data_IF_484404019731
#
_entry.id   IF_484404019731
#
_cell.length_a   1.000
_cell.length_b   1.000
_cell.length_c   1.000
_cell.angle_alpha   90.00
_cell.angle_beta   90.00
_cell.angle_gamma   90.00
#
_symmetry.space_group_name_H-M   'P 1'
#
loop_
_entity.id
_entity.type
_entity.pdbx_description
1 polymer ?
#
# COMPACT_ATOMS: atom_id res chain seq x y z
N UNK A 1 -5.60 4.23 -13.16
CA UNK A 1 -6.74 4.64 -14.18
C UNK A 1 -6.93 3.78 -14.93
N UNK A 2 -8.70 3.76 -14.82
CA UNK A 2 -9.22 2.64 -16.08
C UNK A 2 -9.47 2.74 -17.32
N UNK A 3 -8.81 4.08 -18.33
CA UNK A 3 -8.46 4.23 -19.27
C UNK A 3 -7.21 3.98 -19.38
N UNK A 4 -5.76 3.89 -19.17
CA UNK A 4 -4.53 3.73 -18.72
C UNK A 4 -4.26 1.87 -18.41
N UNK A 5 -5.84 1.30 -18.31
CA UNK A 5 -5.82 -0.06 -18.60
C UNK A 5 -6.21 -0.53 -19.40
N UNK A 6 -7.51 0.18 -19.84
CA UNK A 6 -8.02 0.03 -21.21
C UNK A 6 -7.16 -0.26 -22.46
N UNK A 7 -6.04 1.13 -22.24
CA UNK A 7 -5.32 0.71 -23.41
C UNK A 7 -4.40 0.04 -23.28
N UNK A 8 -3.92 -0.17 -22.27
CA UNK A 8 -2.88 -1.31 -22.32
C UNK A 8 -3.42 -3.19 -22.87
N UNK A 9 -4.67 -2.95 -22.34
CA UNK A 9 -5.60 -4.29 -23.04
C UNK A 9 -5.99 -4.23 -24.43
N UNK A 10 -5.95 -3.13 -25.00
CA UNK A 10 -6.72 -2.62 -26.57
C UNK A 10 -5.61 -1.95 -27.06
N UNK A 11 -4.26 -2.23 -27.25
CA UNK A 11 -2.76 -1.35 -27.69
C UNK A 11 -3.25 -0.87 -28.64
N UNK A 12 -3.54 -1.95 -29.78
CA UNK A 12 -3.88 -1.54 -31.39
C UNK A 12 -4.84 -0.34 -31.31
N UNK A 13 -5.91 -0.73 -30.71
CA UNK A 13 -7.03 0.45 -30.84
C UNK A 13 -7.28 1.36 -30.23
N UNK A 14 -6.28 1.36 -28.78
CA UNK A 14 -5.54 2.99 -28.32
C UNK A 14 -4.08 3.67 -29.07
N UNK A 15 -3.96 2.96 -29.77
CA UNK A 15 -2.97 3.42 -31.13
C UNK A 15 -3.26 4.54 -32.44
N UNK A 16 -5.01 3.60 -33.12
CA UNK A 16 -5.56 4.04 -33.38
C UNK A 16 -6.33 5.54 -33.12
N UNK A 17 -6.29 5.81 -31.90
CA UNK A 17 -6.91 6.87 -31.44
C UNK A 17 -6.19 8.30 -31.72
N UNK A 18 -4.92 8.15 -32.17
CA UNK A 18 -3.60 9.12 -32.45
C UNK A 18 -3.71 9.06 -33.78
N UNK A 19 -3.55 10.14 -34.64
CA UNK A 19 -3.25 10.59 -36.04
C UNK A 19 -2.71 11.22 -36.28
N UNK A 20 -1.80 10.75 -37.43
CA UNK A 20 -0.05 11.67 -37.46
C UNK A 20 -0.80 12.79 -37.82
N UNK A 21 -1.77 13.56 -38.19
CA UNK A 21 -2.24 14.95 -38.23
C UNK A 21 -1.77 15.44 -36.25
N UNK A 22 -2.08 14.70 -35.45
CA UNK A 22 -2.12 15.22 -34.14
C UNK A 22 -0.89 15.01 -33.50
N UNK A 23 0.37 14.28 -33.80
CA UNK A 23 1.28 14.65 -33.72
C UNK A 23 2.58 15.61 -34.50
N UNK A 24 2.10 16.06 -35.68
CA UNK A 24 2.40 16.46 -36.61
C UNK A 24 1.93 18.37 -35.76
N UNK A 25 0.66 18.44 -35.65
CA UNK A 25 0.32 19.69 -34.58
C UNK A 25 1.30 20.12 -33.20
N UNK A 26 1.68 18.73 -32.69
CA UNK A 26 2.45 19.08 -31.33
C UNK A 26 3.94 19.41 -31.74
N UNK A 27 4.32 19.01 -32.88
CA UNK A 27 6.00 19.07 -33.42
C UNK A 27 5.98 20.44 -34.57
N UNK A 28 4.98 21.01 -34.82
CA UNK A 28 4.77 22.46 -35.41
C UNK A 28 4.74 23.31 -34.18
N UNK A 29 4.38 22.84 -32.80
CA UNK A 29 4.59 23.97 -31.78
C UNK A 29 5.77 23.82 -30.98
N UNK A 30 6.97 22.67 -31.54
CA UNK A 30 7.85 22.97 -30.97
C UNK A 30 8.26 21.91 -29.70
N UNK A 31 7.33 20.95 -29.95
CA UNK A 31 6.99 20.12 -28.96
C UNK A 31 7.57 18.71 -29.28
N UNK A 32 8.94 18.48 -28.36
CA UNK A 32 9.60 17.30 -28.84
C UNK A 32 10.26 16.20 -28.01
N UNK A 33 10.54 15.20 -28.29
CA UNK A 33 11.07 14.13 -27.47
C UNK A 33 10.04 13.96 -26.20
N UNK A 34 10.76 13.59 -24.69
CA UNK A 34 9.29 12.88 -23.34
C UNK A 34 8.49 13.90 -23.46
N UNK A 35 8.26 14.89 -23.91
CA UNK A 35 7.35 16.20 -23.55
C UNK A 35 6.23 16.01 -24.49
N UNK A 36 6.90 15.66 -26.07
CA UNK A 36 5.52 15.17 -27.23
C UNK A 36 4.80 13.78 -26.85
N UNK A 37 5.81 12.96 -26.19
CA UNK A 37 5.40 11.46 -25.74
C UNK A 37 4.44 11.73 -24.62
N UNK A 38 4.68 12.36 -23.55
CA UNK A 38 3.66 12.62 -22.63
C UNK A 38 2.49 13.27 -23.26
N UNK A 39 2.20 14.21 -24.01
CA UNK A 39 1.08 15.21 -24.49
C UNK A 39 0.47 13.95 -25.70
N UNK A 40 1.18 13.12 -26.64
CA UNK A 40 0.21 12.05 -27.41
C UNK A 40 -0.51 11.11 -26.27
N UNK A 41 0.11 11.01 -24.93
CA UNK A 41 -0.47 9.52 -24.43
C UNK A 41 -1.50 10.27 -24.07
N UNK A 42 -1.55 11.61 -23.22
CA UNK A 42 -2.42 12.13 -22.26
C UNK A 42 -3.83 12.65 -23.07
N UNK A 43 -3.68 12.94 -24.68
CA UNK A 43 -4.31 13.03 -26.05
C UNK A 43 -4.93 12.02 -25.83
N UNK A 44 -4.33 10.73 -26.32
CA UNK A 44 -5.26 9.18 -26.39
C UNK A 44 -5.70 8.80 -24.91
N UNK A 45 -5.58 9.22 -23.76
CA UNK A 45 -5.95 9.10 -22.43
C UNK A 45 -7.67 9.85 -22.87
N UNK A 46 -7.66 10.84 -22.99
CA UNK A 46 -8.43 11.54 -23.69
C UNK A 46 -9.42 11.47 -24.69
N UNK A 47 -9.28 10.50 -25.51
CA UNK A 47 -10.04 9.98 -27.02
C UNK A 47 -10.83 9.02 -26.27
N UNK A 48 -10.15 8.06 -24.70
CA UNK A 48 -11.28 6.89 -24.42
C UNK A 48 -12.15 7.37 -24.53
N UNK A 49 -13.67 6.55 -24.51
CA UNK A 49 -14.55 6.84 -24.36
C UNK A 49 -15.26 5.67 -23.51
N UNK A 50 -16.32 6.61 -22.79
CA UNK A 50 -17.14 5.69 -21.58
C UNK A 50 -17.32 4.34 -22.00
N UNK A 51 -17.87 4.23 -23.47
CA UNK A 51 -18.40 2.66 -24.04
C UNK A 51 -17.21 1.91 -23.83
N UNK A 52 -16.24 2.56 -24.35
CA UNK A 52 -15.22 1.54 -24.34
C UNK A 52 -14.49 1.37 -22.99
N UNK A 53 -14.57 2.04 -22.23
CA UNK A 53 -14.34 1.63 -20.97
C UNK A 53 -15.39 0.73 -20.00
N UNK A 54 -16.77 0.18 -21.02
CA UNK A 54 -17.88 -0.03 -20.45
C UNK A 54 -17.76 -1.63 -21.34
N UNK A 55 -16.32 -1.68 -21.69
CA UNK A 55 -15.82 -3.19 -21.98
C UNK A 55 -15.01 -4.08 -20.85
N UNK A 56 -15.13 -2.96 -20.24
CA UNK A 56 -13.96 -3.75 -19.12
C UNK A 56 -14.93 -4.73 -18.32
N UNK A 57 -14.33 -5.96 -18.40
CA UNK A 57 -15.05 -7.01 -17.40
C UNK A 57 -15.41 -6.90 -16.44
N UNK A 58 -15.89 -7.64 -15.20
CA UNK A 58 -15.57 -7.55 -13.42
C UNK A 58 -14.14 -8.27 -13.83
N UNK A 59 -13.71 -9.30 -14.32
CA UNK A 59 -12.01 -9.45 -14.04
C UNK A 59 -11.41 -8.46 -14.36
N UNK A 60 -11.48 -7.94 -15.60
CA UNK A 60 -10.60 -6.80 -15.53
C UNK A 60 -10.31 -5.52 -14.33
N UNK A 61 -11.50 -5.28 -13.77
CA UNK A 61 -11.61 -4.38 -12.90
C UNK A 61 -10.82 -4.99 -11.45
N UNK A 62 -10.94 -6.27 -11.64
CA UNK A 62 -10.49 -7.13 -10.38
C UNK A 62 -8.92 -7.22 -10.41
N UNK A 63 -8.79 -7.15 -11.69
CA UNK A 63 -6.89 -7.03 -12.15
C UNK A 63 -6.32 -5.71 -11.99
N UNK A 64 -7.25 -4.67 -12.52
CA UNK A 64 -6.74 -3.48 -11.87
C UNK A 64 -7.00 -2.78 -10.86
N UNK A 65 -8.00 -3.40 -9.90
CA UNK A 65 -7.56 -3.29 -8.70
C UNK A 65 -6.09 -3.56 -7.86
N UNK A 66 -5.68 -5.00 -8.32
CA UNK A 66 -4.06 -5.79 -7.78
C UNK A 66 -3.44 -5.07 -8.11
N UNK A 67 -3.58 -4.74 -9.80
CA UNK A 67 -2.20 -3.60 -10.27
C UNK A 67 -1.91 -2.42 -9.73
N UNK A 68 -3.40 -1.78 -9.68
CA UNK A 68 -3.35 -0.41 -9.06
C UNK A 68 -2.76 -0.33 -7.74
N UNK A 69 -2.78 -1.53 -6.83
CA UNK A 69 -2.42 -1.43 -5.13
C UNK A 69 -1.00 -1.52 -5.68
N UNK A 70 -0.80 -2.29 -6.27
CA UNK A 70 1.04 -2.97 -6.71
C UNK A 70 1.88 -2.07 -7.20
N UNK A 71 1.52 -0.95 -8.16
CA UNK A 71 2.18 0.53 -8.37
C UNK A 71 2.01 1.30 -7.64
N UNK A 72 1.28 1.45 -7.02
CA UNK A 72 1.08 2.98 -5.62
C UNK A 72 1.43 3.17 -4.76
N UNK A 73 2.93 1.70 -4.08
CA UNK A 73 3.36 1.10 -3.25
C UNK A 73 4.94 2.43 -3.49
N UNK A 74 5.59 2.71 -2.63
CA UNK A 74 7.01 3.23 -2.54
C UNK A 74 8.03 1.76 -3.22
N UNK A 75 9.25 1.88 -3.80
CA UNK A 75 10.10 1.25 -4.11
C UNK A 75 10.64 0.30 -2.87
N UNK A 76 10.77 -0.38 -3.30
CA UNK A 76 10.86 -1.32 -2.12
C UNK A 76 10.37 -1.68 -0.70
N UNK A 77 9.09 -0.67 -0.81
CA UNK A 77 8.21 -0.82 0.42
C UNK A 77 6.84 -2.05 -0.24
N UNK A 78 6.91 -3.06 0.93
CA UNK A 78 5.89 -3.68 0.20
C UNK A 78 4.51 -3.23 0.46
N UNK A 79 3.42 -4.04 -0.40
CA UNK A 79 2.24 -2.67 -0.65
C UNK A 79 0.82 -4.25 -0.09
N UNK A 80 0.21 -3.74 1.11
CA UNK A 80 -1.28 -5.11 1.20
C UNK A 80 -1.96 -4.72 -0.20
N UNK A 81 -2.02 -6.02 -0.86
CA UNK A 81 -3.04 -6.55 -2.15
C UNK A 81 -4.22 -6.58 -1.37
N UNK A 82 -4.49 -7.61 -0.13
CA UNK A 82 -5.43 -8.50 0.80
C UNK A 82 -5.02 -8.59 2.01
N UNK A 83 -6.08 -8.17 2.30
CA UNK A 83 -6.42 -8.68 4.17
C UNK A 83 -7.66 -9.70 3.75
N UNK A 84 -7.55 -10.64 5.36
CA UNK A 84 -8.51 -11.19 5.93
C UNK A 84 -8.85 -12.53 5.13
N UNK A 85 -7.31 -12.84 4.55
CA UNK A 85 -7.36 -14.23 4.04
C UNK A 85 -8.14 -15.43 4.19
N UNK A 86 -8.70 -16.51 4.27
CA UNK A 86 -9.37 -17.52 4.86
C UNK A 86 -7.67 -18.48 5.09
N UNK A 87 -7.39 -19.65 5.30
CA UNK A 87 -6.38 -20.21 5.28
C UNK A 87 -6.41 -20.82 4.70
N UNK A 88 -7.07 -21.48 3.54
CA UNK A 88 -7.01 -21.94 2.26
C UNK A 88 -6.95 -21.41 1.01
N UNK A 89 -7.15 -19.97 1.12
CA UNK A 89 -6.33 -18.75 0.30
C UNK A 89 -4.87 -18.78 0.61
N UNK A 90 -4.97 -18.13 1.92
CA UNK A 90 -3.21 -18.36 2.32
C UNK A 90 -2.16 -19.64 1.98
N UNK A 91 -2.68 -20.67 1.84
CA UNK A 91 -1.91 -22.12 1.66
C UNK A 91 -2.03 -22.03 0.47
N UNK A 92 -2.91 -21.53 -0.14
CA UNK A 92 -2.62 -21.82 -1.88
C UNK A 92 -1.68 -20.67 -2.58
N UNK A 93 -1.79 -19.61 -2.07
CA UNK A 93 -0.98 -18.47 -2.25
C UNK A 93 0.42 -19.06 -2.16
N UNK A 94 0.38 -19.29 -1.00
CA UNK A 94 1.85 -19.84 -0.27
C UNK A 94 2.55 -20.69 -0.86
N UNK A 95 1.71 -21.60 -1.66
CA UNK A 95 2.46 -23.16 -2.19
C UNK A 95 2.80 -22.41 -3.83
N UNK A 96 2.86 -21.43 -4.47
CA UNK A 96 2.07 -20.69 -5.23
C UNK A 96 3.25 -19.40 -5.53
N UNK A 97 3.59 -19.03 -4.50
CA UNK A 97 4.78 -17.75 -4.18
C UNK A 97 5.74 -18.10 -5.39
N UNK A 98 6.27 -18.99 -5.68
CA UNK A 98 7.20 -18.92 -6.97
C UNK A 98 6.90 -18.95 -8.22
N UNK A 99 6.03 -18.82 -8.34
CA UNK A 99 5.08 -18.22 -9.42
C UNK A 99 5.03 -17.13 -9.21
N UNK A 100 5.17 -15.76 -8.89
CA UNK A 100 4.61 -14.63 -8.57
C UNK A 100 5.81 -13.83 -7.50
N UNK A 101 6.27 -13.48 -8.62
CA UNK A 101 7.78 -12.45 -8.39
C UNK A 101 7.63 -11.21 -7.32
N UNK A 102 7.98 -10.86 -6.13
CA UNK A 102 7.60 -9.90 -5.47
C UNK A 102 6.49 -10.11 -4.77
N UNK A 103 5.99 -11.02 -4.88
CA UNK A 103 4.87 -11.12 -3.73
C UNK A 103 5.02 -12.09 -2.35
N UNK A 104 4.28 -12.10 -1.47
CA UNK A 104 5.11 -12.73 -0.53
C UNK A 104 3.13 -12.87 0.28
N UNK A 105 3.15 -13.90 1.02
CA UNK A 105 2.18 -14.32 1.93
C UNK A 105 2.62 -13.85 3.34
N UNK A 106 2.07 -13.23 4.31
CA UNK A 106 2.56 -13.44 5.49
C UNK A 106 1.41 -13.12 6.68
N UNK A 107 1.70 -13.69 7.65
CA UNK A 107 0.49 -13.54 8.80
C UNK A 107 0.95 -11.85 9.37
N UNK A 108 -0.32 -10.86 8.89
CA UNK A 108 -0.24 -10.03 9.73
C UNK A 108 -0.83 -9.60 11.23
N UNK A 109 -0.58 -8.55 12.13
CA UNK A 109 -1.22 -8.45 13.47
C UNK A 109 -2.16 -7.33 13.30
N UNK A 110 -3.17 -7.61 14.12
CA UNK A 110 -4.47 -6.07 14.33
C UNK A 110 -4.63 -5.91 15.85
N UNK A 111 -4.53 -4.80 16.07
CA UNK A 111 -4.44 -4.17 17.44
C UNK A 111 -6.18 -4.58 18.17
N UNK A 112 -6.45 -5.40 18.63
CA UNK A 112 -7.50 -5.88 19.26
C UNK A 112 -7.45 -4.98 21.17
N UNK A 113 -8.81 -4.30 20.98
CA UNK A 113 -9.04 -3.69 22.27
C UNK A 113 -10.52 -4.70 23.13
N UNK A 114 -10.01 -5.60 24.24
CA UNK A 114 -10.69 -6.37 25.00
C UNK A 114 -11.88 -6.18 25.03
N UNK A 115 -11.87 -4.68 25.57
CA UNK A 115 -13.09 -4.19 26.55
C UNK A 115 -14.08 -3.37 25.15
N UNK A 116 -13.80 -3.12 24.15
CA UNK A 116 -14.42 -2.32 22.99
C UNK A 116 -14.64 -0.62 23.70
N UNK A 117 -15.12 0.02 24.22
CA UNK A 117 -15.42 0.98 23.77
C UNK A 117 -14.59 1.86 25.14
N UNK A 118 -15.35 0.52 25.89
CA UNK A 118 -14.78 0.89 27.51
C UNK A 118 -13.16 1.94 27.94
N UNK A 119 -12.86 2.83 28.29
CA UNK A 119 -11.71 3.66 28.73
C UNK A 119 -10.99 3.74 27.27
N UNK A 120 -11.19 3.28 26.02
CA UNK A 120 -10.76 3.78 24.62
C UNK A 120 -10.59 5.22 24.57
N UNK A 121 -11.29 5.82 24.42
CA UNK A 121 -11.07 7.76 24.76
C UNK A 121 -9.43 8.00 25.93
N UNK A 122 -9.16 6.90 26.42
CA UNK A 122 -7.76 7.08 26.90
C UNK A 122 -6.28 6.56 26.48
N UNK A 123 -6.96 5.12 25.83
CA UNK A 123 -6.06 4.23 25.53
C UNK A 123 -5.66 4.96 24.31
N UNK A 124 -6.47 5.29 23.50
CA UNK A 124 -6.52 6.06 22.00
C UNK A 124 -6.70 4.61 20.98
N UNK A 125 -5.99 5.26 19.59
CA UNK A 125 -6.12 4.33 18.67
C UNK A 125 -4.65 4.43 18.07
N UNK A 126 -4.35 3.34 17.34
CA UNK A 126 -3.27 3.13 16.36
C UNK A 126 -3.95 3.13 14.79
N UNK A 127 -2.93 3.71 14.24
CA UNK A 127 -2.99 3.59 12.05
C UNK A 127 -3.08 2.55 11.77
N UNK A 128 -4.34 2.04 10.67
CA UNK A 128 -4.12 0.91 9.66
C UNK A 128 -2.67 1.02 9.26
N UNK A 129 -2.24 -0.48 8.32
CA UNK A 129 -1.15 -0.10 7.21
C UNK A 129 -1.68 0.27 5.95
N UNK A 130 -3.05 0.49 6.21
CA UNK A 130 -3.37 1.58 4.90
C UNK A 130 -2.97 2.54 4.82
N UNK A 131 -3.46 3.10 5.91
CA UNK A 131 -3.20 4.54 6.55
C UNK A 131 -1.79 5.02 6.51
N UNK A 132 -1.30 3.99 6.85
CA UNK A 132 0.04 4.14 7.60
C UNK A 132 0.82 4.93 8.56
N UNK A 133 2.15 6.14 8.18
CA UNK A 133 2.37 7.17 9.48
C UNK A 133 1.45 8.47 8.49
N UNK A 134 1.44 8.84 10.22
CA UNK A 134 0.13 9.97 10.02
C UNK A 134 0.99 11.05 9.22
N UNK A 135 0.29 11.82 7.88
CA UNK A 135 1.36 13.05 7.02
C UNK A 135 1.92 14.34 8.19
N UNK A 136 0.94 14.51 9.02
CA UNK A 136 1.43 15.51 9.89
C UNK A 136 3.00 15.07 10.63
N UNK A 137 3.02 14.31 10.99
CA UNK A 137 4.32 13.36 11.42
C UNK A 137 5.18 12.73 10.36
N UNK A 138 5.31 12.62 9.35
CA UNK A 138 5.78 11.82 8.58
C UNK A 138 7.22 11.76 8.58
N UNK A 139 8.12 13.15 8.55
CA UNK A 139 9.39 13.11 7.89
C UNK A 139 9.80 12.31 9.55
N UNK A 140 9.32 13.07 11.09
CA UNK A 140 9.58 12.44 12.06
C UNK A 140 10.06 11.51 11.91
N UNK A 141 9.04 10.89 11.74
CA UNK A 141 8.78 8.72 11.67
C UNK A 141 10.17 8.35 10.90
N UNK A 142 10.03 9.31 9.55
CA UNK A 142 11.39 8.63 8.47
C UNK A 142 12.34 8.88 9.04
N UNK A 143 13.08 9.67 9.90
CA UNK A 143 13.94 9.90 10.43
C UNK A 143 14.59 8.90 11.31
N UNK A 144 13.39 8.07 11.92
CA UNK A 144 13.66 7.48 13.02
C UNK A 144 13.79 5.96 12.22
N UNK A 145 13.73 5.49 11.07
CA UNK A 145 13.92 4.09 10.38
C UNK A 145 12.16 4.05 10.13
N UNK A 146 11.17 3.95 10.60
CA UNK A 146 9.70 3.80 10.18
C UNK A 146 9.53 3.86 8.64
N UNK A 147 8.77 2.56 8.21
CA UNK A 147 8.53 2.69 6.90
C UNK A 147 7.08 3.63 7.04
N UNK A 148 6.97 3.89 5.55
CA UNK A 148 5.73 4.66 5.18
C UNK A 148 4.23 3.76 5.56
N UNK A 149 4.21 2.10 5.58
CA UNK A 149 3.21 1.53 5.90
C UNK A 149 2.89 1.28 7.62
N UNK A 150 3.96 1.44 8.20
CA UNK A 150 4.09 1.44 9.39
C UNK A 150 2.67 1.94 10.08
N UNK A 151 2.15 0.71 11.40
CA UNK A 151 1.35 1.07 11.93
C UNK A 151 2.05 1.70 13.30
N UNK A 152 1.26 2.95 13.89
CA UNK A 152 1.53 3.94 14.76
C UNK A 152 0.92 4.26 15.59
N UNK A 153 1.19 4.86 17.31
CA UNK A 153 -0.11 5.06 18.33
C UNK A 153 -0.51 6.78 17.71
N UNK A 154 -1.47 7.03 17.07
CA UNK A 154 -2.32 8.44 16.62
C UNK A 154 -2.63 8.83 17.51
N UNK A 155 -3.40 8.65 18.90
CA UNK A 155 -3.43 9.21 19.72
C UNK A 155 -3.58 8.94 21.38
N UNK A 156 -3.55 9.57 22.08
CA UNK A 156 -3.26 9.16 23.81
C UNK A 156 -2.27 8.35 24.39
N UNK A 157 -2.69 7.50 24.74
CA UNK A 157 -1.81 6.28 25.47
C UNK A 157 -0.53 5.86 24.52
N UNK A 158 -1.53 4.95 23.53
CA UNK A 158 -0.68 4.69 21.68
C UNK A 158 0.39 5.44 21.34
N UNK A 159 -0.23 7.03 21.32
CA UNK A 159 1.23 7.67 20.87
C UNK A 159 2.29 8.00 21.89
N UNK A 160 1.42 8.52 23.70
CA UNK A 160 2.02 8.97 24.30
C UNK A 160 3.75 7.69 24.66
N UNK A 161 3.25 6.50 24.38
CA UNK A 161 3.97 5.06 24.51
C UNK A 161 4.24 4.63 23.34
N UNK A 162 4.22 4.97 22.01
CA UNK A 162 4.81 4.51 20.55
C UNK A 162 6.29 4.16 20.99
N UNK A 163 7.48 5.27 21.66
CA UNK A 163 8.39 4.54 21.61
C UNK A 163 8.99 3.03 22.15
N UNK A 164 8.17 3.19 23.11
CA UNK A 164 8.44 1.75 23.84
C UNK A 164 7.38 0.65 24.01
N UNK A 165 5.88 1.09 23.22
CA UNK A 165 4.77 -0.19 22.33
C UNK A 165 4.85 -0.62 21.33
N UNK A 166 6.37 0.11 20.38
CA UNK A 166 6.65 -0.27 18.94
C UNK A 166 7.33 -1.73 19.29
N UNK A 167 7.55 -2.31 18.30
CA UNK A 167 7.95 -3.32 18.30
C UNK A 167 9.38 -3.20 17.03
N UNK A 168 10.69 -3.64 17.03
CA UNK A 168 11.46 -3.81 16.20
C UNK A 168 11.44 -4.51 14.95
N UNK A 169 11.56 -4.06 13.54
CA UNK A 169 11.14 -5.12 12.61
C UNK A 169 12.64 -5.74 12.17
N UNK A 170 11.95 -7.26 11.26
CA UNK A 170 13.05 -7.72 10.99
C UNK A 170 13.52 -6.85 9.83
N UNK A 171 14.82 -7.18 10.01
CA UNK A 171 15.79 -6.16 8.62
C UNK A 171 15.67 -7.16 7.70
N UNK A 172 15.62 -7.42 6.43
CA UNK A 172 16.19 -7.47 5.36
C UNK A 172 17.06 -7.09 4.48
N UNK A 173 18.11 -7.62 4.00
CA UNK A 173 18.47 -6.85 2.73
C UNK A 173 18.50 -7.39 1.51
N UNK A 174 17.97 -6.88 0.34
CA UNK A 174 17.81 -7.67 -0.94
C UNK A 174 18.42 -7.27 -1.66
N UNK A 175 19.55 -7.98 -1.86
CA UNK A 175 20.97 -8.09 -3.37
C UNK A 175 19.92 -8.35 -4.88
N UNK A 176 20.13 -7.36 -5.45
CA UNK A 176 19.60 -6.76 -6.96
C UNK A 176 20.65 -7.16 -7.64
N UNK A 177 20.16 -7.65 -8.77
CA UNK A 177 21.30 -7.44 -10.10
C UNK A 177 21.14 -5.93 -11.10
N UNK A 178 21.67 -6.02 -11.54
CA UNK A 178 21.79 -4.69 -12.86
C UNK A 178 20.15 -4.12 -13.48
N UNK A 179 19.39 -5.05 -13.65
CA UNK A 179 17.95 -5.08 -13.75
C UNK A 179 16.90 -4.67 -13.03
N UNK A 180 17.10 -5.16 -11.26
CA UNK A 180 16.46 -4.53 -10.52
C UNK A 180 15.77 -5.67 -10.27
N UNK A 181 15.98 -7.33 -10.33
CA UNK A 181 15.74 -8.21 -9.96
C UNK A 181 16.23 -8.58 -8.65
N UNK A 182 15.63 -9.47 -7.37
CA UNK A 182 16.11 -9.72 -6.04
C UNK A 182 16.37 -10.93 -6.56
N UNK A 183 18.00 -11.28 -6.39
CA UNK A 183 19.21 -12.24 -6.84
C UNK A 183 18.70 -13.11 -5.12
N UNK A 184 19.12 -12.18 -4.20
CA UNK A 184 18.99 -13.34 -2.72
C UNK A 184 18.77 -12.13 -1.52
N UNK A 185 18.09 -12.66 -0.49
CA UNK A 185 17.69 -11.28 0.46
C UNK A 185 18.77 -12.40 1.80
N UNK A 186 18.96 -11.62 2.51
CA UNK A 186 19.58 -11.89 3.98
C UNK A 186 19.18 -10.97 5.07
N UNK A 187 18.84 -11.75 6.23
CA UNK A 187 18.07 -11.21 7.70
C UNK A 187 19.22 -10.24 8.38
N UNK A 188 19.44 -9.10 8.32
CA UNK A 188 20.43 -8.41 9.14
C UNK A 188 19.98 -8.45 10.25
N UNK A 189 18.60 -8.64 10.82
CA UNK A 189 18.14 -8.06 12.37
C UNK A 189 16.73 -8.82 12.70
N UNK A 190 16.74 -9.49 13.68
CA UNK A 190 15.57 -10.48 14.14
C UNK A 190 14.93 -9.27 14.73
N UNK A 191 13.33 -9.64 13.91
CA UNK A 191 12.64 -8.61 14.94
C UNK A 191 12.18 -8.98 16.23
N UNK A 192 11.38 -8.29 17.13
CA UNK A 192 11.15 -8.40 18.48
C UNK A 192 9.76 -7.40 18.88
N UNK A 193 8.87 -7.98 19.24
CA UNK A 193 7.63 -7.58 19.90
C UNK A 193 8.28 -5.95 20.54
N UNK A 194 7.35 -5.46 21.15
CA UNK A 194 7.56 -4.29 21.61
C UNK A 194 7.34 -4.60 23.05
N UNK A 195 7.70 -3.86 23.87
CA UNK A 195 7.38 -3.73 25.89
C UNK A 195 5.59 -3.96 25.59
N UNK A 196 5.49 -4.46 26.70
CA UNK A 196 4.12 -4.75 27.94
C UNK A 196 4.07 -2.67 28.31
N UNK A 197 2.66 -2.61 28.59
CA UNK A 197 2.88 -1.32 29.18
C UNK A 197 1.56 -1.66 30.38
N UNK A 198 1.79 -1.63 31.62
CA UNK A 198 0.72 -1.93 32.46
C UNK A 198 0.37 -0.32 33.11
N UNK A 199 -1.18 0.04 33.09
CA UNK A 199 -1.98 1.20 33.82
C UNK A 199 -1.81 1.60 35.43
N UNK A 200 -1.92 2.09 35.82
CA UNK A 200 -2.61 1.63 37.07
C UNK A 200 -3.92 2.25 37.34
N UNK A 201 -4.45 1.64 36.12
CA UNK A 201 -6.33 2.29 36.24
C UNK A 201 -6.69 0.47 36.40
N UNK A 202 -7.64 0.57 37.48
CA UNK A 202 -8.06 -0.77 37.56
C UNK A 202 -9.35 -0.62 36.57
N UNK A 203 -9.56 -1.83 35.99
CA UNK A 203 -10.86 -1.80 34.70
C UNK A 203 -12.21 -2.05 35.35
N UNK A 204 -12.36 -3.01 36.84
CA UNK A 204 -13.19 -3.05 37.13
C UNK A 204 -14.11 -2.15 37.75
N UNK A 205 -12.92 -1.27 38.22
CA UNK A 205 -13.46 0.43 38.99
C UNK A 205 -13.89 1.24 38.12
N UNK A 206 -13.29 1.37 36.91
CA UNK A 206 -13.47 2.38 35.53
C UNK A 206 -14.37 1.39 34.73
N UNK A 207 -15.17 0.58 34.87
CA UNK A 207 -16.39 0.05 34.33
C UNK A 207 -17.39 0.14 35.22
N UNK A 208 -17.85 0.17 36.55
CA UNK A 208 -18.62 0.76 37.40
C UNK A 208 -18.60 2.25 37.36
N UNK A 209 -17.77 3.07 37.21
CA UNK A 209 -17.53 4.57 37.19
C UNK A 209 -18.43 5.00 36.21
N UNK A 210 -17.87 4.12 34.96
CA UNK A 210 -18.70 4.76 33.29
C UNK A 210 -20.06 3.72 33.34
N UNK A 211 -20.54 2.86 34.24
CA UNK A 211 -22.03 3.01 34.17
C UNK A 211 -23.11 3.55 34.83
N UNK A 212 -22.50 4.12 36.38
CA UNK A 212 -22.99 5.43 37.07
C UNK A 212 -23.61 6.30 36.22
#
# INVERSE_FOLDING_TARGET
>A
DKKDFWMQLNSKRAETKITKKDIEKFKEKGVEGKELDKKIEDLRRGRVTEVELAELTAQDLKVLAIKSKMSSGYQLTPQIIKKDVTDEEYARISENLANFPGVDATVDWERNYVNGSLFRSVLGNITSSEEGLPKENLDSYLVRGYNRNDRVGKSYIEQRYEDVLHGTKEEVKNITDKSGNIVSAEIISKGKSGNSLTLTIDMELQKKVEES
#
